data_IF_709409843252
#
_entry.id   IF_709409843252
#
_cell.length_a   1.000
_cell.length_b   1.000
_cell.length_c   1.000
_cell.angle_alpha   90.00
_cell.angle_beta   90.00
_cell.angle_gamma   90.00
#
_symmetry.space_group_name_H-M   'P 1'
#
loop_
_entity.id
_entity.type
_entity.pdbx_description
1 polymer ?
#
# COMPACT_ATOMS: atom_id res chain seq x y z
N UNK A 1 -0.79 -15.32 57.18
CA UNK A 1 -0.16 -13.71 55.97
C UNK A 1 -1.00 -12.71 56.81
N UNK A 2 -0.15 -12.07 57.89
CA UNK A 2 -0.47 -11.25 58.68
C UNK A 2 -1.26 -9.72 58.06
N UNK A 3 -2.02 -8.79 58.66
CA UNK A 3 -2.64 -7.78 58.14
C UNK A 3 -1.70 -7.10 58.20
N UNK A 4 -0.74 -6.67 59.02
CA UNK A 4 -0.10 -5.89 59.45
C UNK A 4 1.71 -5.54 58.01
N UNK A 5 1.58 -7.07 57.79
CA UNK A 5 2.82 -7.39 56.42
C UNK A 5 2.20 -6.44 55.29
N UNK A 6 0.46 -6.72 55.01
CA UNK A 6 0.38 -6.40 53.78
C UNK A 6 0.00 -4.52 53.70
N UNK A 7 0.11 -4.20 54.77
CA UNK A 7 0.31 -2.91 54.74
C UNK A 7 1.23 -2.05 54.69
N UNK A 8 2.59 -3.11 55.44
CA UNK A 8 4.06 -2.80 55.29
C UNK A 8 4.37 -2.96 53.61
N UNK A 9 3.55 -4.05 53.15
CA UNK A 9 3.78 -4.12 51.65
C UNK A 9 3.39 -3.02 50.96
N UNK A 10 2.14 -2.86 51.29
CA UNK A 10 1.19 -1.46 50.52
C UNK A 10 2.37 0.19 50.39
N UNK A 11 3.19 0.23 51.48
CA UNK A 11 3.75 1.40 51.85
C UNK A 11 4.93 1.22 51.42
N UNK A 12 5.67 0.20 50.50
CA UNK A 12 6.58 0.02 50.27
C UNK A 12 6.65 0.36 48.49
N UNK A 13 5.20 -0.40 48.19
CA UNK A 13 4.90 0.09 46.71
C UNK A 13 4.44 1.38 46.37
N UNK A 14 3.55 2.07 47.57
CA UNK A 14 3.50 3.81 47.32
C UNK A 14 4.87 4.51 46.87
N UNK A 15 5.31 4.10 48.02
CA UNK A 15 7.11 4.40 47.82
C UNK A 15 7.86 4.68 46.64
N UNK A 16 8.11 3.22 46.18
CA UNK A 16 8.39 3.03 44.99
C UNK A 16 7.51 3.70 43.81
N UNK A 17 6.71 3.52 43.71
CA UNK A 17 5.74 4.39 42.55
C UNK A 17 6.12 6.01 42.38
N UNK A 18 6.16 6.16 43.94
CA UNK A 18 6.45 7.84 44.29
C UNK A 18 7.76 8.61 43.07
N UNK A 19 8.31 7.77 43.63
CA UNK A 19 10.07 8.00 43.18
C UNK A 19 10.24 7.52 41.80
N UNK A 20 9.36 6.57 40.93
CA UNK A 20 9.20 6.04 39.71
C UNK A 20 8.56 7.44 39.03
N UNK A 21 7.74 7.86 39.08
CA UNK A 21 6.51 9.08 38.86
C UNK A 21 7.76 10.03 39.21
N UNK A 22 8.77 11.21 40.15
CA UNK A 22 9.37 11.48 40.17
C UNK A 22 10.52 11.43 39.30
N UNK A 23 11.12 10.18 39.24
CA UNK A 23 12.43 9.84 38.24
C UNK A 23 11.96 10.29 36.56
N UNK A 24 10.52 9.93 36.44
CA UNK A 24 10.12 10.06 35.26
C UNK A 24 9.49 11.32 34.67
N UNK A 25 9.26 12.55 35.79
CA UNK A 25 9.12 13.72 35.75
C UNK A 25 10.43 14.93 35.53
N UNK A 26 11.43 14.16 36.16
CA UNK A 26 12.53 14.52 36.14
C UNK A 26 13.34 14.68 35.25
N UNK A 27 12.97 13.57 34.19
CA UNK A 27 13.34 13.34 32.75
C UNK A 27 12.45 14.25 31.60
N UNK A 28 10.82 14.43 31.63
CA UNK A 28 10.50 15.25 31.08
C UNK A 28 11.69 17.04 30.90
N UNK A 29 12.49 16.56 29.88
CA UNK A 29 12.98 17.83 29.25
C UNK A 29 11.46 18.78 28.76
N UNK A 30 11.74 20.11 28.66
CA UNK A 30 10.62 21.08 28.28
C UNK A 30 10.80 20.58 26.63
N UNK A 31 9.34 20.52 26.49
CA UNK A 31 9.16 20.45 24.90
C UNK A 31 8.96 21.59 24.34
N UNK A 32 10.36 21.57 23.47
CA UNK A 32 10.78 22.83 22.53
C UNK A 32 9.78 22.59 21.66
N UNK A 33 9.06 23.83 20.64
CA UNK A 33 8.14 23.40 19.74
C UNK A 33 8.90 22.26 19.18
N UNK A 34 8.38 21.34 18.63
CA UNK A 34 8.70 20.39 17.32
C UNK A 34 9.69 21.09 17.08
N UNK A 35 10.78 20.55 16.59
CA UNK A 35 11.79 20.86 15.36
C UNK A 35 11.00 20.96 13.58
N UNK A 36 11.22 21.84 13.29
CA UNK A 36 10.04 21.55 11.74
C UNK A 36 10.48 20.47 10.81
N UNK A 37 9.27 19.95 10.77
CA UNK A 37 9.18 18.68 9.63
C UNK A 37 10.22 18.90 8.92
N UNK A 38 11.07 18.07 9.47
CA UNK A 38 12.52 17.60 8.62
C UNK A 38 11.99 16.56 7.17
N UNK A 39 11.75 18.48 5.90
CA UNK A 39 11.13 18.34 4.83
C UNK A 39 12.81 17.42 4.34
N UNK A 40 12.69 16.41 4.51
CA UNK A 40 13.31 15.14 3.42
C UNK A 40 12.95 15.66 2.37
N UNK A 41 13.44 16.62 1.32
CA UNK A 41 13.38 16.19 0.18
C UNK A 41 13.86 15.16 -0.28
N UNK A 42 13.07 14.18 -0.43
CA UNK A 42 12.75 13.15 -1.18
C UNK A 42 12.99 12.95 -2.75
N UNK A 43 13.61 12.45 -3.10
CA UNK A 43 13.30 12.93 -5.18
C UNK A 43 12.00 12.47 -5.11
N UNK A 44 11.21 13.83 -6.04
CA UNK A 44 9.60 13.40 -6.30
C UNK A 44 9.64 12.27 -7.07
N UNK A 45 9.04 11.21 -6.39
CA UNK A 45 8.60 10.08 -6.77
C UNK A 45 7.58 10.50 -7.62
N UNK A 46 8.64 10.18 -9.16
CA UNK A 46 7.98 9.56 -10.49
C UNK A 46 6.74 8.40 -9.91
N UNK A 47 5.55 8.62 -9.88
CA UNK A 47 4.62 8.24 -10.10
C UNK A 47 4.56 7.47 -10.97
N UNK A 48 4.53 6.08 -11.24
CA UNK A 48 4.66 5.48 -12.43
C UNK A 48 3.47 5.44 -13.26
N UNK A 49 3.84 5.50 -14.53
CA UNK A 49 2.64 6.42 -15.52
C UNK A 49 1.81 4.98 -15.91
N UNK A 50 0.88 4.79 -15.66
CA UNK A 50 -0.64 3.92 -15.34
C UNK A 50 -0.76 3.63 -17.04
N UNK A 51 -1.18 2.32 -17.43
CA UNK A 51 -1.50 2.47 -18.64
C UNK A 51 -3.09 1.68 -19.45
N UNK A 52 -3.37 1.30 -18.04
CA UNK A 52 -5.00 0.86 -17.74
C UNK A 52 -4.49 -0.98 -17.80
N UNK A 53 -3.25 -1.26 -17.72
CA UNK A 53 -2.98 -3.14 -17.38
C UNK A 53 -3.26 -3.30 -16.66
N UNK A 54 -3.96 -4.24 -16.19
CA UNK A 54 -4.35 -5.14 -14.69
C UNK A 54 -3.35 -6.00 -14.12
N UNK A 55 -1.91 -6.03 -15.02
CA UNK A 55 -0.34 -6.37 -14.09
C UNK A 55 0.10 -5.37 -13.35
N UNK A 56 -0.20 -3.73 -14.04
CA UNK A 56 0.33 -2.95 -13.66
C UNK A 56 -0.42 -2.15 -12.66
N UNK A 57 -1.69 -2.38 -12.51
CA UNK A 57 -2.19 -1.57 -11.40
C UNK A 57 -2.43 -2.00 -10.22
N UNK A 58 -2.06 -2.92 -9.66
CA UNK A 58 -1.51 -3.31 -8.19
C UNK A 58 -0.01 -2.49 -7.86
N UNK A 59 0.57 -2.17 -9.02
CA UNK A 59 1.92 -1.63 -8.49
C UNK A 59 1.40 0.13 -8.37
N UNK A 60 0.51 0.41 -9.49
CA UNK A 60 0.05 1.85 -9.72
C UNK A 60 -1.05 1.86 -8.71
N UNK A 61 -1.87 1.10 -7.90
CA UNK A 61 -2.79 1.77 -7.15
C UNK A 61 -1.87 1.65 -5.95
N UNK A 62 -1.03 1.18 -5.31
CA UNK A 62 0.20 0.90 -4.12
C UNK A 62 0.67 2.14 -3.72
N UNK A 63 1.00 2.98 -4.64
CA UNK A 63 1.75 4.34 -4.81
C UNK A 63 0.42 5.12 -4.78
N UNK A 64 -0.51 5.25 -5.40
CA UNK A 64 -1.66 6.23 -5.99
C UNK A 64 -2.51 6.41 -4.75
N UNK A 65 -3.16 5.26 -3.70
CA UNK A 65 -3.43 5.03 -2.71
C UNK A 65 -2.93 6.00 -1.23
N UNK A 66 -1.62 6.31 -1.25
CA UNK A 66 -1.06 7.41 -0.49
C UNK A 66 -1.85 8.68 -0.64
N UNK A 67 -2.04 9.04 -2.05
CA UNK A 67 -2.10 10.50 -2.71
C UNK A 67 -3.73 10.11 -2.27
N UNK A 68 -4.71 9.23 -3.10
CA UNK A 68 -5.57 9.38 -2.31
C UNK A 68 -6.70 9.48 -1.09
N UNK A 69 -5.98 8.75 -0.13
CA UNK A 69 -6.62 8.37 1.26
C UNK A 69 -5.53 9.75 1.84
N UNK A 70 -5.01 10.91 1.43
CA UNK A 70 -4.56 11.80 2.34
C UNK A 70 -5.78 12.66 2.24
N UNK A 71 -6.53 13.15 3.68
CA UNK A 71 -7.44 14.25 3.74
C UNK A 71 -6.53 15.41 3.25
N UNK A 72 -5.58 15.96 3.11
CA UNK A 72 -5.04 17.01 3.59
C UNK A 72 -4.84 17.42 2.04
N UNK A 73 -5.05 16.53 1.35
CA UNK A 73 -5.25 17.12 -0.85
C UNK A 73 -6.36 16.93 -1.28
N UNK A 74 -6.83 18.37 -1.48
CA UNK A 74 -7.93 18.62 -2.28
C UNK A 74 -8.16 17.56 -3.55
N UNK A 75 -9.28 17.28 -3.59
CA UNK A 75 -10.40 16.44 -4.64
C UNK A 75 -9.50 16.87 -6.12
N UNK A 76 -9.59 18.30 -6.33
CA UNK A 76 -8.90 19.36 -7.24
C UNK A 76 -7.10 18.56 -7.83
N UNK A 77 -6.37 18.68 -7.11
CA UNK A 77 -5.23 18.23 -7.06
C UNK A 77 -4.86 16.94 -6.87
N UNK A 78 -5.82 15.84 -6.45
CA UNK A 78 -6.00 14.37 -6.71
C UNK A 78 -6.41 14.32 -8.06
N UNK A 79 -7.50 14.85 -8.79
CA UNK A 79 -7.60 14.66 -10.26
C UNK A 79 -6.06 14.97 -11.07
N UNK A 80 -5.77 16.33 -10.51
CA UNK A 80 -4.67 16.60 -11.54
C UNK A 80 -3.17 15.59 -11.51
N UNK A 81 -2.99 15.08 -10.17
CA UNK A 81 -2.70 13.89 -10.16
C UNK A 81 -2.66 12.79 -10.84
N UNK A 82 -3.76 12.54 -10.85
CA UNK A 82 -4.45 11.33 -11.55
C UNK A 82 -4.23 11.49 -13.28
N UNK A 83 -4.61 12.30 -13.81
CA UNK A 83 -4.00 12.98 -15.02
C UNK A 83 -2.81 12.53 -15.49
N UNK A 84 -1.28 13.57 -14.60
CA UNK A 84 -0.39 13.12 -14.43
C UNK A 84 -0.10 11.49 -14.52
N UNK A 85 -0.70 11.08 -13.49
CA UNK A 85 0.18 9.42 -13.59
C UNK A 85 -0.76 8.38 -14.85
N UNK A 86 -1.43 8.80 -15.30
CA UNK A 86 -2.36 8.44 -16.95
C UNK A 86 -0.83 8.64 -17.51
N UNK A 87 -1.05 7.40 -18.72
CA UNK A 87 0.07 7.24 -19.85
C UNK A 87 -0.71 7.84 -21.05
N UNK A 88 -0.45 8.59 -21.62
CA UNK A 88 -1.04 9.51 -23.33
C UNK A 88 -1.40 8.64 -24.04
N UNK A 89 -2.41 8.45 -24.74
CA UNK A 89 -3.21 7.44 -25.93
C UNK A 89 -3.23 6.06 -24.74
N UNK A 90 -3.22 5.85 -23.53
CA UNK A 90 -3.39 4.73 -23.00
C UNK A 90 -5.18 4.20 -22.86
N UNK A 91 -5.45 2.93 -22.60
CA UNK A 91 -6.52 2.58 -22.11
C UNK A 91 -7.26 3.28 -20.65
N UNK A 92 -6.60 3.44 -19.76
CA UNK A 92 -6.80 4.16 -18.60
C UNK A 92 -6.80 5.97 -18.77
N UNK A 93 -6.15 6.34 -19.89
CA UNK A 93 -6.53 7.88 -20.70
C UNK A 93 -7.77 8.19 -20.95
N UNK A 94 -8.04 6.87 -22.34
CA UNK A 94 -9.58 6.90 -22.42
C UNK A 94 -10.59 6.99 -21.50
N UNK A 95 -10.48 5.96 -20.25
CA UNK A 95 -11.02 6.56 -19.35
C UNK A 95 -11.75 7.51 -18.80
N UNK A 96 -10.23 8.25 -18.95
CA UNK A 96 -10.19 9.39 -17.81
C UNK A 96 -10.47 10.53 -18.82
N UNK A 97 -10.87 10.56 -19.74
CA UNK A 97 -11.13 11.70 -20.91
C UNK A 97 -13.28 11.57 -21.05
N UNK A 98 -13.39 10.29 -20.15
CA UNK A 98 -14.76 10.72 -19.91
C UNK A 98 -15.05 12.02 -18.58
N UNK A 99 -14.02 11.70 -17.61
CA UNK A 99 -14.67 13.08 -16.72
C UNK A 99 -14.02 14.49 -16.94
N UNK A 100 -14.32 15.25 -16.61
CA UNK A 100 -13.93 16.53 -17.07
C UNK A 100 -12.50 16.88 -15.98
N UNK A 101 -12.08 17.28 -16.16
CA UNK A 101 -10.05 17.63 -14.99
C UNK A 101 -11.15 18.75 -13.89
N UNK A 102 -11.48 17.91 -13.15
CA UNK A 102 -12.38 19.14 -11.71
C UNK A 102 -12.57 18.13 -10.91
N UNK A 103 -11.98 18.59 -9.10
CA UNK A 103 -12.21 18.10 -8.22
C UNK A 103 -13.40 17.15 -7.89
N UNK A 104 -14.63 18.17 -8.27
CA UNK A 104 -15.88 17.60 -8.16
C UNK A 104 -15.94 15.90 -8.40
N UNK A 105 -15.23 15.79 -10.00
CA UNK A 105 -15.62 14.23 -10.95
C UNK A 105 -14.25 13.37 -9.89
N UNK A 106 -13.41 14.03 -9.25
CA UNK A 106 -12.28 13.00 -8.95
C UNK A 106 -12.97 11.53 -8.14
N UNK A 107 -13.95 12.26 -7.20
CA UNK A 107 -14.45 10.41 -6.74
C UNK A 107 -15.13 9.96 -7.73
N UNK A 108 -15.81 10.00 -8.79
CA UNK A 108 -16.27 9.08 -10.08
C UNK A 108 -15.54 8.58 -10.87
N UNK A 109 -14.29 9.61 -11.49
CA UNK A 109 -13.20 9.03 -12.18
C UNK A 109 -12.34 8.15 -11.24
N UNK A 110 -12.01 8.51 -10.25
CA UNK A 110 -11.08 7.04 -9.46
C UNK A 110 -11.95 5.79 -9.22
N UNK A 111 -13.42 5.80 -8.86
CA UNK A 111 -13.98 4.95 -8.69
C UNK A 111 -14.31 3.86 -9.66
N UNK A 112 -14.40 4.03 -10.74
CA UNK A 112 -14.53 4.00 -12.53
C UNK A 112 -12.99 3.30 -12.95
N UNK A 113 -12.09 4.28 -12.57
CA UNK A 113 -10.87 3.31 -12.81
C UNK A 113 -10.76 2.00 -12.12
N UNK A 114 -10.83 2.20 -10.98
CA UNK A 114 -11.20 0.90 -10.19
C UNK A 114 -11.91 -0.34 -10.24
N UNK A 115 -13.32 0.09 -10.93
CA UNK A 115 -14.27 -0.81 -11.06
C UNK A 115 -13.37 -1.69 -12.73
N UNK A 116 -13.03 -0.90 -13.31
CA UNK A 116 -12.49 -1.25 -14.71
C UNK A 116 -10.89 -1.80 -14.57
N UNK A 117 -10.49 -1.70 -13.59
CA UNK A 117 -9.15 -2.28 -13.59
C UNK A 117 -8.19 -2.86 -12.63
N UNK A 118 -9.03 -2.55 -11.42
CA UNK A 118 -8.68 -3.10 -10.13
C UNK A 118 -9.80 -4.42 -10.06
N UNK A 119 -9.93 -5.01 -10.59
CA UNK A 119 -11.15 -5.95 -10.57
C UNK A 119 -10.32 -7.32 -10.02
N UNK A 120 -10.75 -8.10 -9.08
CA UNK A 120 -9.84 -9.25 -8.56
C UNK A 120 -10.35 -10.24 -9.74
N UNK A 121 -11.42 -10.61 -10.56
CA UNK A 121 -11.20 -11.70 -11.34
C UNK A 121 -10.47 -11.09 -12.59
N UNK A 122 -9.97 -10.06 -13.12
CA UNK A 122 -9.01 -9.89 -13.88
C UNK A 122 -7.35 -9.93 -13.40
N UNK A 123 -7.07 -9.73 -12.50
CA UNK A 123 -6.27 -10.15 -12.07
C UNK A 123 -5.50 -11.77 -11.85
N UNK A 124 -6.77 -12.36 -11.49
CA UNK A 124 -6.68 -13.86 -11.32
C UNK A 124 -6.84 -14.62 -12.57
N UNK A 125 -7.47 -14.21 -13.86
CA UNK A 125 -7.32 -14.63 -15.22
C UNK A 125 -5.82 -14.09 -15.67
N UNK A 126 -5.50 -13.37 -15.54
CA UNK A 126 -4.05 -12.75 -15.92
C UNK A 126 -2.81 -13.25 -15.48
N UNK A 127 -2.90 -13.57 -14.17
CA UNK A 127 -1.79 -14.77 -13.55
C UNK A 127 -2.31 -16.25 -14.00
N UNK A 128 -3.20 -16.69 -14.38
CA UNK A 128 -3.65 -18.12 -14.62
C UNK A 128 -3.44 -18.00 -16.06
N UNK A 129 -3.41 -17.05 -16.98
CA UNK A 129 -2.99 -16.63 -18.54
C UNK A 129 -1.60 -16.96 -18.52
N UNK A 130 -1.14 -16.19 -17.86
CA UNK A 130 0.54 -16.15 -17.82
C UNK A 130 1.03 -17.70 -17.11
N UNK A 131 0.72 -18.04 -16.30
CA UNK A 131 0.93 -19.83 -15.73
C UNK A 131 0.63 -20.62 -17.15
N UNK A 132 -0.46 -20.70 -17.42
CA UNK A 132 -0.64 -21.57 -18.64
C UNK A 132 0.03 -21.30 -19.68
N UNK A 133 0.99 -20.02 -20.26
CA UNK A 133 1.50 -19.73 -21.00
C UNK A 133 2.94 -19.99 -20.70
N UNK A 134 3.00 -20.12 -19.41
CA UNK A 134 4.56 -20.82 -19.18
C UNK A 134 4.95 -22.34 -19.21
N UNK A 135 3.67 -22.64 -19.00
CA UNK A 135 3.24 -24.23 -19.04
C UNK A 135 3.59 -24.86 -20.58
N UNK A 136 2.54 -24.24 -21.67
CA UNK A 136 2.60 -24.29 -22.47
C UNK A 136 4.18 -24.01 -23.26
N UNK A 137 4.80 -22.58 -23.09
CA UNK A 137 6.02 -22.69 -23.25
C UNK A 137 7.17 -23.46 -23.14
N UNK A 138 7.13 -24.02 -21.99
CA UNK A 138 7.77 -25.29 -21.52
C UNK A 138 7.52 -26.81 -22.25
N UNK A 139 5.80 -27.05 -22.29
CA UNK A 139 5.55 -28.02 -23.18
C UNK A 139 6.37 -27.85 -24.39
N UNK A 140 5.97 -26.91 -25.48
CA UNK A 140 5.69 -26.94 -26.73
C UNK A 140 7.60 -26.49 -27.36
N UNK A 141 8.21 -25.97 -26.21
CA UNK A 141 9.80 -25.36 -26.78
C UNK A 141 10.63 -26.95 -25.88
N UNK A 142 10.62 -27.75 -26.98
CA UNK A 142 11.43 -28.84 -26.88
C UNK A 142 12.86 -28.95 -26.52
N UNK A 143 13.92 -27.67 -25.91
CA UNK A 143 14.46 -26.99 -25.53
C UNK A 143 14.75 -25.48 -25.44
N UNK A 144 13.83 -24.93 -24.22
CA UNK A 144 14.83 -24.06 -23.76
C UNK A 144 14.75 -24.12 -21.66
N UNK A 145 15.90 -24.23 -21.64
CA UNK A 145 16.52 -24.55 -20.62
C UNK A 145 16.00 -23.09 -19.92
N UNK A 146 14.86 -22.85 -19.09
CA UNK A 146 15.17 -22.23 -18.25
C UNK A 146 15.17 -22.73 -16.79
N UNK A 147 16.22 -22.49 -16.61
CA UNK A 147 16.78 -23.50 -15.32
C UNK A 147 15.51 -23.48 -14.36
N UNK A 148 15.43 -24.52 -13.62
CA UNK A 148 14.45 -25.36 -12.90
C UNK A 148 14.47 -23.85 -11.38
N UNK A 149 16.06 -23.73 -11.19
CA UNK A 149 15.39 -22.35 -10.06
C UNK A 149 14.75 -21.01 -10.40
N UNK A 150 14.75 -20.61 -11.63
CA UNK A 150 14.26 -19.43 -12.08
C UNK A 150 12.58 -19.35 -12.62
N UNK A 151 12.60 -20.82 -12.90
CA UNK A 151 11.21 -21.57 -12.94
C UNK A 151 10.22 -21.86 -11.89
N UNK A 152 11.16 -22.26 -10.38
CA UNK A 152 10.46 -22.05 -9.32
C UNK A 152 10.66 -20.83 -8.91
N UNK A 153 11.42 -19.44 -8.93
CA UNK A 153 11.14 -18.45 -8.43
C UNK A 153 9.99 -17.79 -9.01
N UNK A 154 9.92 -17.67 -10.18
CA UNK A 154 8.52 -17.62 -11.16
C UNK A 154 7.55 -17.69 -10.48
N UNK A 155 6.95 -19.01 -10.17
CA UNK A 155 6.23 -20.07 -9.97
C UNK A 155 5.73 -19.51 -8.70
N UNK A 156 6.69 -19.51 -7.52
CA UNK A 156 6.37 -19.12 -5.87
C UNK A 156 6.52 -17.50 -6.11
N UNK A 157 6.46 -16.69 -6.72
CA UNK A 157 6.50 -15.09 -6.82
C UNK A 157 5.11 -15.01 -7.34
N UNK A 158 4.31 -15.85 -8.23
CA UNK A 158 2.95 -15.96 -8.75
C UNK A 158 2.40 -16.28 -7.86
N UNK A 159 2.48 -17.76 -7.04
CA UNK A 159 1.78 -18.11 -5.72
C UNK A 159 1.41 -16.81 -4.82
N UNK A 160 2.42 -16.83 -4.21
CA UNK A 160 2.73 -15.69 -3.35
C UNK A 160 1.84 -14.39 -3.27
N UNK A 161 1.71 -14.09 -4.91
CA UNK A 161 0.98 -12.56 -5.24
C UNK A 161 -0.70 -13.51 -5.35
N UNK A 162 -1.15 -14.62 -5.51
CA UNK A 162 -2.37 -14.77 -5.64
C UNK A 162 -3.06 -14.92 -4.10
N UNK A 163 -1.53 -15.43 -3.19
CA UNK A 163 -2.08 -15.87 -1.76
C UNK A 163 -2.01 -14.10 -0.80
N UNK A 164 -1.64 -13.33 -1.46
CA UNK A 164 -1.64 -12.17 -0.84
C UNK A 164 -3.32 -11.37 -1.31
N UNK A 165 -3.52 -11.13 -2.48
CA UNK A 165 -4.83 -11.22 -2.97
C UNK A 165 -5.90 -12.17 -2.34
N UNK A 166 -6.00 -13.44 -1.84
CA UNK A 166 -6.95 -14.28 -1.24
C UNK A 166 -7.36 -13.49 0.69
N UNK A 167 -6.44 -13.05 1.26
CA UNK A 167 -5.94 -12.86 2.26
C UNK A 167 -6.60 -10.90 2.49
N UNK A 168 -6.25 -10.06 1.56
CA UNK A 168 -7.20 -8.71 1.48
C UNK A 168 -8.90 -8.72 1.03
N UNK A 169 -9.40 -10.03 0.58
CA UNK A 169 -10.59 -10.15 0.37
C UNK A 169 -11.35 -10.61 1.88
N UNK A 170 -10.44 -10.79 2.41
CA UNK A 170 -11.20 -11.59 3.78
C UNK A 170 -11.17 -10.64 4.96
N UNK A 171 -10.86 -9.59 4.65
CA UNK A 171 -10.52 -8.20 6.20
C UNK A 171 -11.56 -7.01 5.74
N UNK A 172 -12.32 -7.20 4.92
CA UNK A 172 -13.18 -6.20 4.30
C UNK A 172 -14.23 -6.88 4.36
#
# INVERSE_FOLDING_TARGET
MDFVEAEKYRDRFSEVMLHLNLKLTEKVVPIDPLPPKRNFKLPQLQLKKFNGDARDYLAFWSQFQKIHADPDIPNEDKMQYLIQVVEEGSKAERLMQNFPATGSNYPKAIQQLQERFGRDDLLVQVYVRDLLSMVMKNATTGRMKISLPILYDELEGKLRALERHRKNTAIS
#
